data_IF_027261015082
#
_entry.id   IF_027261015082
#
_cell.length_a   1.000
_cell.length_b   1.000
_cell.length_c   1.000
_cell.angle_alpha   90.00
_cell.angle_beta   90.00
_cell.angle_gamma   90.00
#
_symmetry.space_group_name_H-M   'P 1'
#
loop_
_entity.id
_entity.type
_entity.pdbx_description
1 polymer ?
#
# COMPACT_ATOMS: atom_id res chain seq x y z
N UNK A 1 24.67 -6.49 -24.02
CA UNK A 1 25.07 -5.98 -22.51
C UNK A 1 24.54 -4.99 -22.31
N UNK A 2 23.58 -5.55 -21.51
CA UNK A 2 22.79 -3.89 -20.26
C UNK A 2 23.50 -3.99 -19.34
N UNK A 3 23.46 -2.57 -19.27
CA UNK A 3 24.00 -1.60 -18.20
C UNK A 3 23.54 -1.94 -16.77
N UNK A 4 22.94 -2.46 -16.45
CA UNK A 4 22.15 -2.34 -14.80
C UNK A 4 22.76 -1.56 -13.88
N UNK A 5 21.72 -0.17 -13.86
CA UNK A 5 22.13 1.04 -13.39
C UNK A 5 21.47 0.67 -11.93
N UNK A 6 22.47 0.61 -11.06
CA UNK A 6 22.07 0.07 -9.72
C UNK A 6 21.00 1.70 -9.51
N UNK A 7 19.82 1.84 -9.42
CA UNK A 7 19.21 2.78 -8.18
C UNK A 7 19.29 2.42 -7.46
N UNK A 8 19.43 4.05 -6.71
CA UNK A 8 19.88 4.17 -4.79
C UNK A 8 18.62 4.04 -3.97
N UNK A 9 18.56 3.42 -3.33
CA UNK A 9 17.51 2.65 -1.96
C UNK A 9 16.49 3.70 -1.69
N UNK A 10 15.60 2.94 -1.15
CA UNK A 10 13.99 3.74 -0.76
C UNK A 10 14.91 4.47 0.47
N UNK A 11 15.15 5.86 0.77
CA UNK A 11 15.59 6.87 1.87
C UNK A 11 14.60 6.71 2.89
N UNK A 12 13.61 6.97 2.62
CA UNK A 12 12.02 6.94 3.40
C UNK A 12 11.37 6.32 3.28
N UNK A 13 10.56 4.63 3.80
CA UNK A 13 9.49 4.32 3.75
C UNK A 13 8.42 4.79 5.08
N UNK A 14 7.46 5.39 4.63
CA UNK A 14 5.96 5.92 5.90
C UNK A 14 4.78 4.98 5.89
N UNK A 15 4.44 4.48 6.49
CA UNK A 15 3.35 3.38 6.64
C UNK A 15 2.31 4.38 7.67
N UNK A 16 1.21 4.94 6.94
CA UNK A 16 0.17 5.53 7.24
C UNK A 16 -1.49 4.87 7.26
N UNK A 17 -2.24 5.14 8.00
CA UNK A 17 -3.95 5.42 7.21
C UNK A 17 -4.18 5.44 6.07
N UNK A 18 -4.80 4.65 5.37
CA UNK A 18 -4.99 4.91 3.75
C UNK A 18 -6.15 5.87 4.15
N UNK A 19 -6.41 6.84 3.27
CA UNK A 19 -6.94 8.30 3.39
C UNK A 19 -8.68 8.14 2.37
N UNK A 20 -9.49 8.56 2.53
CA UNK A 20 -10.01 9.10 1.38
C UNK A 20 -9.37 9.95 -0.15
N UNK A 21 -8.85 10.57 0.63
CA UNK A 21 -8.32 11.23 -0.52
C UNK A 21 -6.77 10.46 -1.42
N UNK A 22 -6.68 9.22 -1.04
CA UNK A 22 -5.70 8.71 -1.26
C UNK A 22 -5.93 7.61 -2.16
N UNK A 23 -7.89 7.35 -2.11
CA UNK A 23 -8.40 6.80 -3.41
C UNK A 23 -8.14 6.91 -4.97
N UNK A 24 -8.18 8.45 -5.42
CA UNK A 24 -7.74 9.10 -6.90
C UNK A 24 -6.60 8.81 -6.98
N UNK A 25 -5.44 8.71 -5.89
CA UNK A 25 -4.16 8.35 -6.12
C UNK A 25 -3.82 7.45 -6.67
N UNK A 26 -4.62 6.06 -5.98
CA UNK A 26 -4.36 4.40 -6.23
C UNK A 26 -4.88 4.45 -7.18
N UNK A 27 -6.20 4.15 -7.28
CA UNK A 27 -7.15 3.66 -8.00
C UNK A 27 -7.09 3.83 -9.27
N UNK A 28 -6.96 2.41 -10.33
CA UNK A 28 -6.49 2.51 -11.82
C UNK A 28 -8.04 2.39 -12.51
N UNK A 29 -8.87 2.25 -11.69
CA UNK A 29 -10.06 1.98 -12.62
C UNK A 29 -11.26 2.28 -11.82
N UNK A 30 -12.78 2.67 -12.59
CA UNK A 30 -13.32 2.58 -11.53
C UNK A 30 -13.65 2.06 -10.90
N UNK A 31 -14.08 0.64 -11.05
CA UNK A 31 -14.26 -0.40 -9.92
C UNK A 31 -13.30 -0.34 -8.89
N UNK A 32 -12.12 -0.47 -8.91
CA UNK A 32 -11.14 -0.16 -7.76
C UNK A 32 -11.33 0.89 -6.80
N UNK A 33 -11.36 1.62 -7.52
CA UNK A 33 -12.15 3.04 -6.81
C UNK A 33 -13.14 2.88 -5.77
N UNK A 34 -14.17 2.11 -6.41
CA UNK A 34 -15.18 2.33 -6.18
C UNK A 34 -15.14 0.88 -4.70
N UNK A 35 -14.43 -0.16 -5.01
CA UNK A 35 -14.49 -1.22 -3.98
C UNK A 35 -13.70 -0.18 -2.73
N UNK A 36 -12.00 0.40 -3.18
CA UNK A 36 -11.70 1.61 -1.94
C UNK A 36 -12.66 1.90 -1.33
N UNK A 37 -13.38 2.77 -1.80
CA UNK A 37 -14.49 3.73 -1.28
C UNK A 37 -15.36 2.95 0.12
N UNK A 38 -15.76 1.96 -0.51
CA UNK A 38 -16.88 1.17 0.17
C UNK A 38 -16.08 0.28 1.06
N UNK A 39 -14.44 -0.02 0.65
CA UNK A 39 -14.11 -0.65 2.38
C UNK A 39 -13.60 0.61 3.29
N UNK A 40 -13.09 1.61 2.89
CA UNK A 40 -13.40 2.92 3.67
C UNK A 40 -14.31 3.06 4.54
N UNK A 41 -15.86 3.08 3.81
CA UNK A 41 -16.98 3.43 5.07
C UNK A 41 -17.54 2.61 4.94
N UNK A 42 -17.44 1.12 4.93
CA UNK A 42 -18.23 0.27 5.24
C UNK A 42 -17.56 -1.39 6.00
N UNK A 43 -16.88 -1.36 5.29
CA UNK A 43 -16.25 -3.34 5.82
C UNK A 43 -15.22 -3.00 7.38
N UNK A 44 -15.10 -2.13 8.02
CA UNK A 44 -14.18 -2.37 9.32
C UNK A 44 -12.68 -2.95 9.06
N UNK A 45 -12.47 -3.20 7.80
CA UNK A 45 -10.95 -3.20 7.41
C UNK A 45 -9.92 -2.01 8.02
N UNK A 46 -8.92 -2.24 8.31
CA UNK A 46 -7.72 -1.30 8.52
C UNK A 46 -7.22 -1.28 7.02
N UNK A 47 -7.48 -0.48 6.51
CA UNK A 47 -5.75 -0.32 4.93
C UNK A 47 -5.03 1.01 5.20
N UNK A 48 -4.19 0.61 4.79
CA UNK A 48 -2.47 1.68 4.98
C UNK A 48 -1.92 1.89 3.82
N UNK A 49 -1.47 3.30 3.57
CA UNK A 49 -0.75 3.64 2.84
C UNK A 49 0.64 3.43 2.79
N UNK A 50 1.31 2.72 2.14
CA UNK A 50 2.86 2.90 1.86
C UNK A 50 3.12 4.23 1.62
N UNK A 51 4.30 4.74 1.19
CA UNK A 51 4.69 6.17 1.01
C UNK A 51 6.36 6.16 0.93
N UNK A 52 6.55 6.50 -0.05
CA UNK A 52 7.78 7.06 -0.37
C UNK A 52 8.01 8.30 -1.26
N UNK A 53 8.96 9.40 -0.66
CA UNK A 53 8.40 10.73 -0.96
C UNK A 53 7.50 11.45 -1.39
N UNK A 54 6.33 11.29 -0.48
CA UNK A 54 5.43 11.69 -0.63
C UNK A 54 4.45 11.28 -1.83
N UNK A 55 4.69 9.93 -2.15
CA UNK A 55 4.01 9.54 -2.74
C UNK A 55 3.64 8.31 -2.40
N UNK A 56 2.06 7.37 -2.93
CA UNK A 56 1.50 6.40 -2.42
C UNK A 56 2.18 5.20 -3.51
N UNK A 57 3.34 4.34 -2.49
CA UNK A 57 3.79 3.17 -3.32
C UNK A 57 3.70 1.82 -2.92
N UNK A 58 2.57 1.83 -2.03
CA UNK A 58 1.96 0.59 -1.64
C UNK A 58 0.77 0.70 -0.85
N UNK A 59 -0.12 -0.57 -0.90
CA UNK A 59 -1.59 -0.61 0.43
C UNK A 59 -1.20 -1.38 1.05
N UNK A 60 -1.85 -1.65 2.08
CA UNK A 60 -1.64 -2.77 3.21
C UNK A 60 -3.45 -2.99 3.64
N UNK A 61 -3.96 -4.30 3.71
CA UNK A 61 -5.31 -3.95 4.27
C UNK A 61 -5.28 -5.24 5.01
N UNK A 62 -5.34 -4.79 6.11
CA UNK A 62 -6.15 -5.65 7.62
C UNK A 62 -6.87 -6.00 7.90
N UNK A 63 -7.57 -7.24 7.98
CA UNK A 63 -9.61 -7.84 8.10
C UNK A 63 -9.12 -8.10 10.08
N UNK A 64 -10.30 -7.82 10.63
CA UNK A 64 -10.47 -7.99 12.11
C UNK A 64 -11.59 -9.29 12.64
N UNK A 65 -12.61 -9.27 11.02
CA UNK A 65 -13.67 -9.64 11.45
C UNK A 65 -13.39 -11.19 12.58
N UNK A 66 -12.20 -12.34 12.02
CA UNK A 66 -11.91 -13.74 12.38
C UNK A 66 -11.30 -13.56 13.75
N UNK A 67 -10.27 -12.44 13.75
CA UNK A 67 -9.36 -12.61 15.23
C UNK A 67 -9.45 -11.01 15.68
N UNK A 68 -10.16 -10.32 16.17
CA UNK A 68 -10.21 -8.83 16.70
C UNK A 68 -8.75 -8.76 17.44
N UNK A 69 -7.76 -9.05 18.51
CA UNK A 69 -6.73 -8.92 18.64
C UNK A 69 -5.84 -9.02 17.68
N UNK A 70 -6.05 -9.57 16.67
CA UNK A 70 -4.66 -9.80 15.73
C UNK A 70 -4.77 -9.07 14.07
N UNK A 71 -5.64 -9.43 13.63
CA UNK A 71 -5.45 -9.19 12.85
C UNK A 71 -4.80 -9.77 11.54
N UNK A 72 -6.09 -10.25 10.14
CA UNK A 72 -5.68 -11.03 9.08
C UNK A 72 -4.70 -10.34 8.25
N UNK A 73 -3.22 -10.03 7.45
CA UNK A 73 -3.39 -9.33 6.04
C UNK A 73 -3.77 -10.31 5.07
N UNK A 74 -4.80 -9.02 4.30
CA UNK A 74 -5.97 -10.01 3.62
C UNK A 74 -5.07 -9.44 1.92
N UNK A 75 -4.49 -8.11 2.24
CA UNK A 75 -4.11 -7.48 0.96
C UNK A 75 -2.40 -6.76 1.31
N UNK A 76 -1.28 -7.30 0.57
CA UNK A 76 -0.36 -6.51 0.04
C UNK A 76 0.25 -5.71 -1.13
N UNK A 77 -0.07 -4.65 -1.71
CA UNK A 77 0.39 -4.55 -3.20
C UNK A 77 1.52 -3.44 -2.71
N UNK A 78 2.13 -3.46 -3.84
CA UNK A 78 2.95 -2.57 -3.76
C UNK A 78 3.66 -1.72 -5.25
N UNK A 79 3.86 -0.88 -5.94
CA UNK A 79 4.40 -0.61 -7.24
C UNK A 79 5.81 -1.78 -7.82
N UNK A 80 5.44 -1.99 -9.03
CA UNK A 80 6.68 -2.97 -9.42
C UNK A 80 7.93 -2.50 -9.46
N UNK A 81 8.06 -1.16 -9.50
CA UNK A 81 9.51 -0.63 -9.48
C UNK A 81 10.27 -0.47 -7.92
N UNK A 82 9.48 -1.27 -7.18
CA UNK A 82 10.36 -0.93 -5.66
C UNK A 82 9.45 -2.42 -5.04
N UNK A 83 9.22 -3.57 -5.96
CA UNK A 83 9.11 -4.47 -5.50
C UNK A 83 11.21 -5.51 -5.39
N UNK A 84 10.78 -6.43 -3.85
CA UNK A 84 12.37 -6.85 -3.44
C UNK A 84 13.33 -5.67 -3.21
N UNK A 85 12.73 -4.61 -3.11
CA UNK A 85 13.87 -3.56 -2.35
C UNK A 85 13.75 -3.31 -0.95
N UNK A 86 12.34 -3.99 -0.21
CA UNK A 86 12.42 -4.04 1.24
C UNK A 86 13.77 -4.55 1.70
N UNK A 87 14.86 -5.35 0.89
CA UNK A 87 16.19 -5.98 1.69
C UNK A 87 17.07 -5.13 2.03
N UNK A 88 17.04 -3.19 1.74
CA UNK A 88 17.55 -2.51 1.63
C UNK A 88 17.37 -1.67 3.05
N UNK A 89 16.55 -1.87 4.19
CA UNK A 89 15.37 -1.18 5.16
C UNK A 89 16.49 -2.00 6.40
N UNK A 90 17.30 -1.56 6.67
CA UNK A 90 18.70 -1.17 8.06
C UNK A 90 18.52 -0.39 8.82
#
# INVERSE_FOLDING_TARGET
>A
MAKFRAVTGIESLQIRPFAMDDVDRWARTELQRAQLQDALENSGDYLAAVMSDGRIVGKIGIRYDEHPGAGNLFQFDVVEELRGRASALR
#
